data_IF_777846529421
#
_entry.id   IF_777846529421
#
_cell.length_a   1.000
_cell.length_b   1.000
_cell.length_c   1.000
_cell.angle_alpha   90.00
_cell.angle_beta   90.00
_cell.angle_gamma   90.00
#
_symmetry.space_group_name_H-M   'P 1'
#
loop_
_entity.id
_entity.type
_entity.pdbx_description
1 polymer ?
#
# COMPACT_ATOMS: atom_id res chain seq x y z
N UNK A 1 -22.00 25.06 -1.76
CA UNK A 1 -22.23 23.68 -1.28
C UNK A 1 -21.15 23.81 -2.95
N UNK A 2 -20.58 23.34 -2.86
CA UNK A 2 -19.08 22.70 -3.94
C UNK A 2 -20.05 21.34 -4.46
N UNK A 3 -20.43 21.40 -5.62
CA UNK A 3 -20.98 20.05 -5.96
C UNK A 3 -20.16 19.76 -7.18
N UNK A 4 -19.50 18.79 -7.36
CA UNK A 4 -18.91 18.36 -8.71
C UNK A 4 -19.18 17.74 -9.35
N UNK A 5 -18.89 18.13 -10.46
CA UNK A 5 -19.91 17.61 -11.88
C UNK A 5 -19.95 16.13 -11.91
N UNK A 6 -18.61 15.33 -11.38
CA UNK A 6 -18.22 14.02 -11.50
C UNK A 6 -19.53 13.19 -10.66
N UNK A 7 -20.11 12.38 -11.68
CA UNK A 7 -20.80 11.05 -11.26
C UNK A 7 -20.24 10.40 -9.95
N UNK A 8 -19.19 9.95 -9.87
CA UNK A 8 -18.37 9.03 -8.61
C UNK A 8 -18.56 9.77 -7.57
N UNK A 9 -19.02 11.16 -7.84
CA UNK A 9 -18.46 12.12 -6.30
C UNK A 9 -19.95 12.74 -6.22
N UNK A 10 -20.95 12.09 -5.89
CA UNK A 10 -22.05 11.82 -5.25
C UNK A 10 -21.97 12.16 -3.75
N UNK A 11 -22.69 13.14 -3.33
CA UNK A 11 -23.20 12.66 -1.52
C UNK A 11 -23.44 11.48 -0.85
N UNK A 12 -24.37 10.95 -1.90
CA UNK A 12 -24.60 9.41 -1.55
C UNK A 12 -23.23 8.45 -1.69
N UNK A 13 -22.41 8.62 -2.02
CA UNK A 13 -20.91 7.89 -2.17
C UNK A 13 -20.40 8.07 -0.51
N UNK A 14 -20.70 9.08 0.13
CA UNK A 14 -20.07 9.34 0.90
C UNK A 14 -20.93 9.11 2.67
N UNK A 15 -21.83 8.54 2.07
CA UNK A 15 -23.04 8.35 3.02
C UNK A 15 -22.18 7.16 4.18
N UNK A 16 -22.17 7.15 5.34
CA UNK A 16 -22.02 6.75 6.18
C UNK A 16 -22.99 5.27 6.15
N UNK A 17 -23.92 5.03 5.53
CA UNK A 17 -25.06 4.08 5.55
C UNK A 17 -24.48 2.84 4.61
N UNK A 18 -23.25 3.03 3.87
CA UNK A 18 -22.54 2.18 2.74
C UNK A 18 -22.03 1.54 3.89
N UNK A 19 -21.00 1.88 4.47
CA UNK A 19 -20.12 0.77 5.85
C UNK A 19 -20.26 0.07 6.95
N UNK A 20 -21.42 -0.88 6.16
CA UNK A 20 -21.91 -1.25 7.43
C UNK A 20 -21.14 -2.32 8.08
N UNK A 21 -20.29 -3.20 7.50
CA UNK A 21 -19.60 -4.87 7.42
C UNK A 21 -18.43 -4.47 8.50
N UNK A 22 -18.21 -3.44 8.96
CA UNK A 22 -16.48 -3.18 10.05
C UNK A 22 -17.24 -4.05 11.12
N UNK A 23 -15.55 -4.75 11.55
CA UNK A 23 -15.99 -5.46 12.71
C UNK A 23 -15.91 -4.75 14.27
N UNK A 24 -16.67 -5.19 14.90
CA UNK A 24 -16.72 -4.34 16.16
C UNK A 24 -15.14 -3.71 16.93
N UNK A 25 -14.26 -4.81 16.10
CA UNK A 25 -13.03 -4.17 16.76
C UNK A 25 -12.40 -3.32 16.03
N UNK A 26 -12.70 -2.92 14.89
CA UNK A 26 -12.18 -1.58 14.06
C UNK A 26 -13.07 -0.54 13.89
N UNK A 27 -12.58 0.28 14.35
CA UNK A 27 -13.22 1.61 15.00
C UNK A 27 -14.08 1.66 13.45
N UNK A 28 -15.58 2.25 13.50
CA UNK A 28 -16.13 2.44 11.91
C UNK A 28 -15.63 3.48 11.86
N UNK A 29 -14.79 4.30 11.46
CA UNK A 29 -13.65 5.46 10.92
C UNK A 29 -12.66 4.98 10.21
N UNK A 30 -12.05 3.88 10.49
CA UNK A 30 -10.98 2.92 10.03
C UNK A 30 -11.35 2.29 8.26
N UNK A 31 -12.79 2.23 8.35
CA UNK A 31 -13.35 1.36 7.21
C UNK A 31 -13.99 2.46 6.10
N UNK A 32 -13.93 3.55 6.24
CA UNK A 32 -13.84 5.05 5.67
C UNK A 32 -12.53 5.37 4.90
N UNK A 33 -12.57 5.36 3.27
CA UNK A 33 -11.44 6.29 2.80
C UNK A 33 -11.39 7.19 2.73
N UNK A 34 -10.71 8.15 3.66
CA UNK A 34 -10.69 9.57 3.61
C UNK A 34 -9.36 9.34 3.04
N UNK A 35 -9.79 11.23 2.02
CA UNK A 35 -8.07 11.49 1.32
C UNK A 35 -7.04 11.92 2.31
N UNK A 36 -6.77 11.84 3.56
CA UNK A 36 -5.96 12.19 4.75
C UNK A 36 -5.47 10.83 4.90
N UNK A 37 -6.18 10.09 5.36
CA UNK A 37 -5.82 8.58 5.49
C UNK A 37 -4.98 7.82 4.45
N UNK A 38 -5.82 8.27 3.35
CA UNK A 38 -5.27 7.14 1.46
C UNK A 38 -3.22 8.29 1.68
N UNK A 39 -3.33 9.61 2.06
CA UNK A 39 -2.01 10.40 1.92
C UNK A 39 -1.13 9.68 2.57
N UNK A 40 -1.56 9.55 4.19
CA UNK A 40 -0.74 9.32 5.29
C UNK A 40 -0.10 7.77 4.76
N UNK A 41 -0.89 6.49 4.46
CA UNK A 41 -0.96 5.46 4.32
C UNK A 41 0.42 5.35 3.08
N UNK A 42 -0.27 6.26 2.12
CA UNK A 42 0.92 6.00 1.03
C UNK A 42 2.37 6.92 1.01
N UNK A 43 2.30 7.84 2.27
CA UNK A 43 3.30 7.97 2.35
C UNK A 43 4.35 6.83 3.04
N UNK A 44 3.72 6.49 4.46
CA UNK A 44 4.33 5.28 5.24
C UNK A 44 5.23 4.39 4.18
N UNK A 45 4.10 3.97 3.42
CA UNK A 45 4.48 3.09 2.05
C UNK A 45 5.71 3.44 1.10
N UNK A 46 5.86 4.73 1.08
CA UNK A 46 6.65 5.23 0.15
C UNK A 46 7.77 5.42 0.82
N UNK A 47 7.91 5.71 2.01
CA UNK A 47 9.04 5.80 2.45
C UNK A 47 9.66 4.27 3.35
N UNK A 48 8.95 3.60 3.31
CA UNK A 48 9.60 2.31 3.23
C UNK A 48 10.46 1.43 1.93
N UNK A 49 9.57 1.94 1.06
CA UNK A 49 10.59 1.51 -0.35
C UNK A 49 11.70 2.58 -0.63
N UNK A 50 11.18 4.07 -0.33
CA UNK A 50 12.63 4.70 -0.47
C UNK A 50 13.90 4.48 0.45
N UNK A 51 13.36 4.47 2.11
CA UNK A 51 14.50 2.98 2.89
C UNK A 51 15.46 2.05 2.23
N UNK A 52 14.43 1.18 2.03
CA UNK A 52 14.90 0.05 1.51
C UNK A 52 15.98 0.03 0.06
N UNK A 53 15.43 0.71 -1.10
CA UNK A 53 15.95 1.61 -2.06
C UNK A 53 17.35 1.69 -1.44
N UNK A 54 17.40 2.85 -0.70
CA UNK A 54 18.71 3.65 -0.27
C UNK A 54 20.03 2.46 0.30
N UNK A 55 18.95 2.19 0.86
CA UNK A 55 20.22 0.63 1.52
C UNK A 55 21.22 -0.41 0.85
N UNK A 56 20.10 -0.20 -0.39
CA UNK A 56 20.56 -1.80 -1.59
C UNK A 56 21.78 -0.27 -2.12
N UNK A 57 21.29 0.45 -3.00
CA UNK A 57 21.93 1.34 -3.52
C UNK A 57 23.30 1.36 -2.69
N UNK A 58 23.52 1.94 -1.22
CA UNK A 58 24.96 1.75 -0.50
C UNK A 58 25.28 0.78 -0.50
N UNK A 59 24.61 -0.26 -0.78
CA UNK A 59 25.61 -1.95 -0.10
C UNK A 59 25.88 -2.66 -1.84
N UNK A 60 25.88 -1.70 -2.86
CA UNK A 60 26.46 -2.02 -4.26
C UNK A 60 28.04 -1.86 -3.54
N UNK A 61 28.76 -2.95 -4.65
CA UNK A 61 28.30 -3.89 -5.47
C UNK A 61 27.57 -5.29 -4.95
N UNK A 62 28.09 -5.42 -3.91
CA UNK A 62 27.41 -6.75 -3.12
C UNK A 62 26.04 -7.03 -3.15
N UNK A 63 25.34 -6.18 -3.56
CA UNK A 63 23.79 -6.32 -3.35
C UNK A 63 23.01 -6.45 -4.74
N UNK A 64 24.00 -7.49 -5.70
CA UNK A 64 22.99 -8.20 -6.24
C UNK A 64 22.47 -9.63 -5.81
N UNK A 65 22.75 -9.81 -4.95
CA UNK A 65 21.93 -10.95 -4.23
C UNK A 65 20.37 -10.37 -3.89
N UNK A 66 20.51 -9.52 -3.09
CA UNK A 66 19.35 -9.01 -2.90
C UNK A 66 18.56 -7.81 -3.81
N UNK A 67 18.92 -7.89 -4.81
CA UNK A 67 18.16 -7.11 -6.09
C UNK A 67 17.40 -8.55 -6.39
N UNK A 68 18.04 -9.41 -6.58
CA UNK A 68 17.34 -11.39 -7.03
C UNK A 68 16.67 -11.85 -6.31
N UNK A 69 16.74 -11.11 -4.74
CA UNK A 69 15.75 -11.49 -3.93
C UNK A 69 14.98 -10.75 -4.17
N UNK A 70 14.50 -9.51 -4.22
CA UNK A 70 13.44 -8.27 -4.16
C UNK A 70 12.94 -8.55 -5.03
N UNK A 71 13.22 -8.97 -6.87
CA UNK A 71 12.69 -9.62 -7.68
C UNK A 71 11.44 -10.27 -7.68
N UNK A 72 11.96 -11.56 -7.52
CA UNK A 72 11.51 -13.24 -7.01
C UNK A 72 10.84 -12.87 -5.42
N UNK A 73 11.04 -12.39 -4.84
CA UNK A 73 10.30 -12.18 -3.58
C UNK A 73 9.22 -10.99 -3.66
N UNK A 74 9.28 -10.31 -4.21
CA UNK A 74 8.36 -9.07 -4.51
C UNK A 74 7.15 -9.46 -5.70
N UNK A 75 7.43 -10.23 -6.68
CA UNK A 75 7.00 -11.23 -7.69
C UNK A 75 5.85 -12.37 -7.06
N UNK A 76 6.17 -12.97 -5.90
CA UNK A 76 5.68 -14.14 -5.14
C UNK A 76 4.62 -13.39 -4.67
N UNK A 77 5.03 -12.41 -3.86
CA UNK A 77 4.48 -11.41 -2.95
C UNK A 77 3.01 -10.69 -3.74
N UNK A 78 3.29 -10.13 -4.58
CA UNK A 78 2.35 -9.39 -5.68
C UNK A 78 1.40 -10.51 -6.22
N UNK A 79 1.82 -12.06 -6.35
CA UNK A 79 1.04 -12.70 -6.95
C UNK A 79 -0.23 -13.63 -5.82
N UNK A 80 0.53 -13.35 -4.38
CA UNK A 80 -0.20 -13.60 -3.34
C UNK A 80 -1.80 -12.53 -3.44
N UNK A 81 -0.95 -11.64 -3.42
CA UNK A 81 -2.35 -10.38 -3.11
C UNK A 81 -3.27 -10.16 -4.11
N UNK A 82 -2.58 -10.31 -5.57
CA UNK A 82 -3.42 -10.57 -6.80
C UNK A 82 -4.72 -11.65 -6.28
N UNK A 83 -3.88 -13.24 -6.20
CA UNK A 83 -4.96 -14.23 -5.79
C UNK A 83 -5.89 -14.32 -4.60
N UNK A 84 -5.40 -13.78 -3.78
CA UNK A 84 -5.55 -13.59 -2.28
C UNK A 84 -7.09 -12.18 -2.25
N UNK A 85 -6.77 -11.43 -2.61
CA UNK A 85 -7.56 -10.36 -2.93
C UNK A 85 -7.65 -9.75 -1.36
N UNK A 86 -6.18 -9.37 -0.74
CA UNK A 86 -5.74 -9.59 0.43
C UNK A 86 -5.80 -8.17 0.88
N UNK A 87 -6.02 -7.16 1.92
CA UNK A 87 -5.75 -6.03 1.98
C UNK A 87 -5.00 -5.94 3.40
N UNK A 88 -4.31 -7.00 3.66
CA UNK A 88 -3.48 -6.99 4.91
C UNK A 88 -2.14 -6.06 5.02
N UNK A 89 -2.41 -5.15 5.83
CA UNK A 89 -1.52 -4.17 5.90
C UNK A 89 0.34 -4.68 6.00
N UNK A 90 0.06 -5.72 6.83
CA UNK A 90 1.42 -6.89 6.32
C UNK A 90 2.18 -7.72 4.93
N UNK A 91 1.34 -7.89 4.51
CA UNK A 91 1.65 -8.24 3.09
C UNK A 91 1.97 -6.82 2.14
N UNK A 92 1.30 -5.93 2.19
CA UNK A 92 1.31 -4.69 1.36
C UNK A 92 2.79 -4.33 1.99
N UNK A 93 3.03 -4.06 3.58
CA UNK A 93 4.69 -3.38 3.77
C UNK A 93 5.49 -4.38 3.10
N UNK A 94 5.32 -5.73 3.45
CA UNK A 94 6.15 -6.69 3.15
C UNK A 94 6.87 -6.37 1.60
N UNK A 95 5.49 -6.34 0.48
CA UNK A 95 6.01 -5.83 -0.71
C UNK A 95 6.63 -4.50 -1.48
N UNK A 96 6.21 -3.44 -0.39
CA UNK A 96 6.76 -2.16 -0.17
C UNK A 96 7.96 -2.65 -0.31
N UNK A 97 8.56 -3.06 0.78
CA UNK A 97 10.04 -3.43 0.85
C UNK A 97 11.03 -4.75 -0.02
N UNK A 98 10.58 -5.26 -0.51
CA UNK A 98 10.81 -5.97 -1.28
C UNK A 98 11.43 -5.17 -2.92
N UNK A 99 9.96 -4.51 -3.16
CA UNK A 99 10.19 -3.62 -4.33
C UNK A 99 11.37 -2.43 -4.11
N UNK A 100 11.18 -2.20 -2.72
CA UNK A 100 12.49 -1.08 -2.47
C UNK A 100 13.97 -1.43 -3.01
N UNK A 101 13.93 -2.79 -2.82
CA UNK A 101 15.13 -3.50 -2.81
C UNK A 101 15.61 -3.66 -4.33
N UNK A 102 14.88 -4.32 -5.29
CA UNK A 102 14.54 -3.73 -6.45
C UNK A 102 15.19 -2.63 -7.34
N UNK A 103 14.49 -1.73 -6.69
CA UNK A 103 14.54 -0.18 -6.79
C UNK A 103 16.07 0.54 -7.16
N UNK A 104 16.80 0.21 -5.77
CA UNK A 104 17.56 0.30 -5.07
C UNK A 104 19.17 -0.18 -5.68
N UNK A 105 18.80 -1.35 -5.85
CA UNK A 105 19.78 -1.77 -7.44
C UNK A 105 21.14 -2.70 -7.05
#
# INVERSE_FOLDING_TARGET
MYRSGNPALNDSTFQKSAYKDAPWWEGYESNMMTIEGVAEKTGLLLLITATTALFTAFSMPDSGPLILVGAFGGLIVALIVIFSGSTNPMLICTYAALEGLVIGG
#
